data_IF_940260817354
#
_entry.id   IF_940260817354
#
_cell.length_a   1.000
_cell.length_b   1.000
_cell.length_c   1.000
_cell.angle_alpha   90.00
_cell.angle_beta   90.00
_cell.angle_gamma   90.00
#
_symmetry.space_group_name_H-M   'P 1'
#
loop_
_entity.id
_entity.type
_entity.pdbx_description
1 polymer ?
#
# COMPACT_ATOMS: atom_id res chain seq x y z
N UNK A 1 29.45 16.17 64.27
CA UNK A 1 27.78 16.31 63.59
C UNK A 1 27.44 15.25 62.59
N UNK A 2 26.70 14.47 62.38
CA UNK A 2 26.58 13.97 60.72
C UNK A 2 25.44 14.80 60.41
N UNK A 3 25.01 15.04 58.98
CA UNK A 3 23.78 15.38 58.52
C UNK A 3 24.22 14.58 56.99
N UNK A 4 23.57 13.15 57.42
CA UNK A 4 22.85 12.81 55.87
C UNK A 4 22.09 13.94 55.47
N UNK A 5 22.12 13.82 54.17
CA UNK A 5 21.42 14.03 53.20
C UNK A 5 20.81 12.86 51.98
N UNK A 6 20.39 11.82 52.17
CA UNK A 6 19.84 10.93 50.97
C UNK A 6 18.69 11.74 50.43
N UNK A 7 18.61 11.52 49.37
CA UNK A 7 17.36 11.41 48.25
C UNK A 7 17.05 12.85 47.60
N UNK A 8 16.79 12.97 46.61
CA UNK A 8 16.18 12.16 45.35
C UNK A 8 16.73 12.47 44.39
N UNK A 9 17.15 11.71 43.21
CA UNK A 9 17.47 11.85 41.94
C UNK A 9 16.32 11.68 41.51
N UNK A 10 15.23 12.46 40.92
CA UNK A 10 14.09 12.88 40.27
C UNK A 10 15.11 11.96 38.92
N UNK A 11 14.51 10.79 38.69
CA UNK A 11 14.98 9.92 37.18
C UNK A 11 13.51 10.27 36.86
N UNK A 12 13.35 11.42 35.98
CA UNK A 12 12.62 11.71 34.92
C UNK A 12 13.42 11.13 33.65
N UNK A 13 12.79 10.07 33.81
CA UNK A 13 13.14 8.98 32.06
C UNK A 13 12.51 9.86 31.45
N UNK A 14 13.20 9.75 30.22
CA UNK A 14 12.07 10.69 29.07
C UNK A 14 11.40 10.09 28.34
N UNK A 15 9.90 9.85 29.36
CA UNK A 15 8.97 9.63 28.46
C UNK A 15 9.05 9.82 27.12
N UNK A 16 9.73 8.60 26.15
CA UNK A 16 9.75 8.39 25.04
C UNK A 16 8.44 8.91 24.22
N UNK A 17 8.29 10.08 23.70
CA UNK A 17 7.71 10.58 23.07
C UNK A 17 7.35 9.13 22.16
N UNK A 18 6.03 8.62 21.47
CA UNK A 18 5.46 7.75 20.98
C UNK A 18 6.05 8.58 19.57
N UNK A 19 7.01 8.66 18.99
CA UNK A 19 7.82 9.38 17.66
C UNK A 19 7.48 8.63 16.74
N UNK A 20 6.44 8.13 15.90
CA UNK A 20 5.36 7.71 14.72
C UNK A 20 4.40 7.31 15.44
N UNK A 21 3.25 7.64 15.98
CA UNK A 21 1.87 7.70 15.86
C UNK A 21 1.65 8.96 15.59
N UNK A 22 0.84 8.53 14.97
CA UNK A 22 -0.84 9.77 14.32
C UNK A 22 -1.95 9.66 14.87
N UNK A 23 -1.84 10.63 15.84
CA UNK A 23 -2.96 10.00 16.34
C UNK A 23 -4.66 10.74 15.59
N UNK A 24 -4.51 11.34 14.75
CA UNK A 24 -5.45 11.45 13.22
C UNK A 24 -5.59 10.09 11.95
N UNK A 25 -4.41 8.83 12.21
CA UNK A 25 -4.61 7.96 11.71
C UNK A 25 -4.98 6.87 12.60
N UNK A 26 -6.36 6.36 11.99
CA UNK A 26 -6.98 5.03 12.35
C UNK A 26 -6.20 3.95 12.71
N UNK A 27 -5.51 3.13 11.92
CA UNK A 27 -5.04 2.33 12.15
C UNK A 27 -3.89 2.45 12.83
N UNK A 28 -4.01 1.68 14.46
CA UNK A 28 -2.88 2.14 15.26
C UNK A 28 -1.53 1.94 14.89
N UNK A 29 -0.22 2.57 15.63
CA UNK A 29 0.65 2.55 15.91
C UNK A 29 0.57 0.70 16.27
N UNK A 30 1.98 0.18 15.56
CA UNK A 30 2.38 -1.30 16.40
C UNK A 30 2.69 -2.28 15.80
N UNK A 31 2.77 -3.39 15.27
CA UNK A 31 4.08 -4.59 14.54
C UNK A 31 2.37 -4.94 13.93
N UNK A 32 2.96 -4.64 12.22
CA UNK A 32 2.08 -4.82 11.01
C UNK A 32 2.37 -6.47 10.41
N UNK A 33 1.53 -6.84 10.05
CA UNK A 33 1.63 -7.76 8.45
C UNK A 33 0.51 -7.29 7.56
N UNK A 34 1.26 -7.71 6.51
CA UNK A 34 0.73 -6.72 5.43
C UNK A 34 1.13 -7.91 4.36
N UNK A 35 -0.49 -8.30 3.77
CA UNK A 35 -0.28 -9.60 2.82
C UNK A 35 -0.66 -9.09 1.34
N UNK A 36 -0.07 -8.97 0.31
CA UNK A 36 -0.36 -8.64 -0.70
C UNK A 36 -0.80 -10.14 -1.66
N UNK A 37 -1.64 -10.10 -2.98
CA UNK A 37 -2.34 -10.73 -3.44
C UNK A 37 -2.15 -10.40 -4.00
N UNK A 38 -2.62 -11.00 -5.89
CA UNK A 38 -2.97 -10.78 -7.09
C UNK A 38 -4.19 -11.32 -7.25
N UNK A 39 -5.29 -10.94 -6.91
CA UNK A 39 -6.59 -11.29 -6.67
C UNK A 39 -7.15 -11.94 -8.54
N UNK A 40 -7.02 -11.27 -9.42
CA UNK A 40 -7.56 -11.61 -10.45
C UNK A 40 -6.64 -10.80 -11.68
N UNK A 41 -6.42 -11.16 -13.03
CA UNK A 41 -5.92 -10.05 -14.18
C UNK A 41 -6.54 -11.27 -15.56
N UNK A 42 -8.12 -10.08 -16.16
CA UNK A 42 -7.99 -10.77 -17.27
C UNK A 42 -7.90 -9.80 -18.92
N UNK A 43 -7.55 -10.39 -19.57
CA UNK A 43 -7.52 -9.86 -20.85
C UNK A 43 -8.90 -9.82 -21.63
N UNK A 44 -9.47 -8.84 -22.39
CA UNK A 44 -10.44 -8.69 -23.15
C UNK A 44 -11.37 -9.34 -22.58
N UNK A 45 -11.85 -9.49 -21.03
CA UNK A 45 -12.69 -10.01 -20.05
C UNK A 45 -12.73 -11.89 -20.22
N UNK A 46 -11.36 -12.11 -20.47
CA UNK A 46 -10.97 -13.44 -20.36
C UNK A 46 -9.84 -13.53 -19.12
N UNK A 47 -10.35 -14.06 -17.80
CA UNK A 47 -9.79 -14.31 -16.85
C UNK A 47 -8.65 -15.06 -16.88
N UNK A 48 -6.92 -15.38 -16.62
CA UNK A 48 -6.36 -15.82 -16.12
C UNK A 48 -6.02 -16.28 -14.90
N UNK A 49 -5.91 -17.89 -15.00
CA UNK A 49 -4.97 -18.21 -13.91
C UNK A 49 -3.61 -18.17 -13.29
N UNK A 50 -3.33 -18.09 -11.82
CA UNK A 50 -2.10 -17.48 -11.47
C UNK A 50 -0.77 -18.43 -11.99
N UNK A 51 -1.23 -19.19 -12.92
CA UNK A 51 -0.08 -20.45 -13.51
C UNK A 51 0.19 -20.13 -15.07
N UNK A 52 -0.86 -19.10 -15.59
CA UNK A 52 -0.79 -18.94 -16.72
C UNK A 52 -0.37 -17.42 -16.67
N UNK A 53 0.22 -16.59 -15.88
CA UNK A 53 0.71 -15.39 -15.43
C UNK A 53 1.81 -15.43 -16.23
N UNK A 54 2.43 -14.69 -16.46
CA UNK A 54 4.45 -14.18 -16.42
C UNK A 54 4.56 -14.08 -14.72
N UNK A 55 5.54 -14.74 -14.88
CA UNK A 55 6.42 -14.56 -13.47
C UNK A 55 6.29 -13.13 -12.93
N UNK A 56 6.70 -12.23 -13.06
CA UNK A 56 6.73 -11.04 -12.78
C UNK A 56 4.93 -10.84 -12.37
N UNK A 57 4.01 -10.87 -12.42
CA UNK A 57 2.87 -11.03 -11.86
C UNK A 57 2.83 -11.04 -10.60
N UNK A 58 3.64 -12.17 -10.42
CA UNK A 58 3.90 -12.95 -8.77
C UNK A 58 4.86 -12.25 -7.89
N UNK A 59 5.63 -11.49 -8.17
CA UNK A 59 6.30 -10.27 -7.68
C UNK A 59 5.71 -9.32 -6.86
N UNK A 60 4.90 -9.15 -7.30
CA UNK A 60 3.79 -7.93 -6.53
C UNK A 60 3.18 -9.21 -5.11
N UNK A 61 2.84 -10.75 -5.25
CA UNK A 61 2.45 -11.43 -4.21
C UNK A 61 3.42 -11.17 -3.07
N UNK A 62 3.06 -11.13 -1.74
CA UNK A 62 4.18 -11.27 -0.76
C UNK A 62 3.61 -10.48 0.79
N UNK A 63 4.18 -11.29 1.17
CA UNK A 63 4.02 -10.55 3.18
C UNK A 63 5.22 -9.93 3.18
N UNK A 64 4.71 -8.29 3.96
CA UNK A 64 5.86 -7.62 4.65
C UNK A 64 5.22 -7.22 6.40
N UNK A 65 6.17 -7.10 7.22
CA UNK A 65 6.02 -6.77 8.44
C UNK A 65 6.79 -5.45 8.32
N UNK A 66 5.97 -4.61 9.62
CA UNK A 66 6.26 -3.56 9.44
C UNK A 66 6.06 -2.91 10.97
N UNK A 67 6.91 -2.08 11.50
CA UNK A 67 6.63 -1.34 12.64
C UNK A 67 6.61 0.21 12.55
N UNK A 68 4.79 -0.07 12.75
CA UNK A 68 4.25 1.50 12.69
C UNK A 68 2.78 1.65 12.42
N UNK A 69 2.43 2.31 11.49
CA UNK A 69 1.30 2.21 11.00
C UNK A 69 1.35 2.72 9.43
N UNK A 70 0.08 1.79 9.17
CA UNK A 70 -0.58 2.15 7.35
C UNK A 70 -1.15 3.55 7.60
N UNK A 71 -0.23 4.57 6.42
CA UNK A 71 -0.42 5.78 6.96
C UNK A 71 -1.90 6.13 6.08
N UNK A 72 -2.99 6.70 5.99
CA UNK A 72 -4.39 6.72 4.98
C UNK A 72 -4.74 8.48 5.12
N UNK A 73 -3.82 9.40 6.37
CA UNK A 73 -4.25 10.45 6.81
C UNK A 73 -3.01 11.85 5.47
N UNK A 74 -2.33 11.20 5.28
CA UNK A 74 -1.35 11.89 4.67
C UNK A 74 -1.56 11.29 2.46
N UNK A 75 -1.77 12.65 1.92
CA UNK A 75 -2.39 12.18 0.62
C UNK A 75 -0.18 12.44 -0.16
N UNK A 76 0.41 13.03 0.46
CA UNK A 76 1.55 13.05 -0.10
C UNK A 76 2.38 12.20 0.11
N UNK A 77 2.17 11.24 1.15
CA UNK A 77 2.91 9.64 1.98
C UNK A 77 2.35 9.15 0.74
N UNK A 78 0.92 8.96 0.44
CA UNK A 78 0.21 8.01 -0.47
C UNK A 78 0.73 8.01 -1.56
N UNK A 79 1.01 9.45 -2.48
CA UNK A 79 1.70 9.78 -3.88
C UNK A 79 3.09 9.09 -3.98
N UNK A 80 3.94 9.02 -2.74
CA UNK A 80 5.06 8.23 -2.53
C UNK A 80 5.30 6.94 -2.46
N UNK A 81 4.39 6.30 -1.67
CA UNK A 81 4.56 4.88 -1.52
C UNK A 81 3.86 4.26 -2.62
N UNK A 82 2.73 5.08 -3.40
CA UNK A 82 2.18 4.25 -4.83
C UNK A 82 3.33 4.51 -5.90
N UNK A 83 4.41 5.92 -5.98
CA UNK A 83 5.07 6.24 -6.62
C UNK A 83 6.61 4.80 -6.68
N UNK A 84 6.56 4.86 -5.07
CA UNK A 84 7.89 3.79 -4.92
C UNK A 84 7.67 2.27 -5.52
N UNK A 85 6.11 2.10 -5.11
CA UNK A 85 5.91 0.42 -5.09
C UNK A 85 5.52 0.00 -6.79
N UNK A 86 5.34 1.29 -7.40
CA UNK A 86 5.38 1.39 -8.86
C UNK A 86 6.58 1.39 -9.32
N UNK A 87 7.55 1.49 -8.60
CA UNK A 87 8.80 1.95 -9.47
C UNK A 87 8.77 2.94 -10.14
N UNK A 88 8.13 4.07 -9.78
CA UNK A 88 7.88 5.16 -10.38
C UNK A 88 6.63 5.04 -11.99
N UNK A 89 6.22 3.73 -12.36
CA UNK A 89 5.00 3.57 -13.28
C UNK A 89 3.64 4.30 -13.00
N UNK A 90 3.17 4.52 -11.86
CA UNK A 90 1.97 4.93 -12.03
C UNK A 90 2.21 6.40 -11.47
N UNK A 91 1.12 7.37 -11.27
CA UNK A 91 1.25 9.11 -10.73
C UNK A 91 -0.28 8.75 -10.25
N UNK A 92 -0.43 9.63 -8.54
CA UNK A 92 -1.27 9.88 -8.06
C UNK A 92 -1.93 10.92 -8.27
N UNK A 93 -3.25 11.02 -9.24
CA UNK A 93 -3.45 12.01 -9.11
C UNK A 93 -4.87 12.73 -7.99
N UNK A 94 -5.70 11.93 -7.94
CA UNK A 94 -7.30 12.19 -7.08
C UNK A 94 -6.58 11.37 -5.74
N UNK A 95 -6.91 11.54 -4.51
CA UNK A 95 -6.76 10.90 -3.22
C UNK A 95 -7.98 11.30 -2.48
N UNK A 96 -8.76 10.80 -1.22
CA UNK A 96 -9.27 11.45 -0.73
C UNK A 96 -9.94 10.13 0.02
N UNK A 97 -9.86 11.03 1.62
CA UNK A 97 -10.33 9.80 3.01
C UNK A 97 -11.12 10.68 4.06
N UNK A 98 -11.52 9.02 4.23
CA UNK A 98 -12.23 9.69 5.49
C UNK A 98 -11.67 8.78 7.05
N UNK A 99 -12.33 8.72 7.93
CA UNK A 99 -11.65 7.84 9.57
C UNK A 99 -11.54 6.31 8.79
N UNK A 100 -12.08 5.96 8.31
CA UNK A 100 -12.16 4.49 7.85
C UNK A 100 -12.32 3.73 6.31
N UNK A 101 -11.81 5.16 5.46
CA UNK A 101 -11.92 4.54 4.06
C UNK A 101 -11.30 5.33 3.55
N UNK A 102 -10.71 5.17 2.87
CA UNK A 102 -9.62 6.17 1.68
C UNK A 102 -10.34 5.77 0.16
N UNK A 103 -10.17 6.22 -1.02
CA UNK A 103 -10.17 6.70 -2.20
C UNK A 103 -8.78 7.25 -2.96
N UNK A 104 -8.50 6.23 -4.02
CA UNK A 104 -7.41 6.87 -5.03
C UNK A 104 -7.51 6.30 -6.42
N UNK A 105 -7.13 7.45 -7.16
CA UNK A 105 -7.22 7.32 -8.41
C UNK A 105 -5.96 8.01 -9.32
N UNK A 106 -5.34 7.10 -10.22
CA UNK A 106 -3.97 7.79 -10.99
C UNK A 106 -3.91 7.28 -11.92
N UNK A 107 -2.99 7.71 -13.16
CA UNK A 107 -2.78 6.56 -14.80
C UNK A 107 -1.37 6.43 -14.19
N UNK A 108 -1.34 5.03 -15.05
CA UNK A 108 0.22 4.23 -14.66
C UNK A 108 0.87 4.22 -16.51
N UNK A 109 2.37 4.10 -16.41
CA UNK A 109 2.65 4.07 -18.10
C UNK A 109 3.70 2.55 -17.85
N UNK A 110 3.41 1.73 -18.60
CA UNK A 110 4.12 0.92 -18.41
C UNK A 110 4.50 0.09 -20.13
N UNK A 111 6.31 0.10 -19.98
CA UNK A 111 6.36 -0.12 -21.70
C UNK A 111 7.51 -0.73 -21.40
N UNK A 112 7.31 -1.91 -22.05
CA UNK A 112 8.70 -3.56 -22.09
C UNK A 112 8.81 -3.08 -23.72
N UNK A 113 9.58 -4.21 -23.73
CA UNK A 113 10.01 -4.00 -25.29
C UNK A 113 9.39 -4.79 -26.16
N UNK A 114 8.07 -4.91 -25.98
CA UNK A 114 7.04 -5.76 -27.05
C UNK A 114 5.98 -5.35 -26.54
N UNK A 115 5.66 -4.89 -25.54
CA UNK A 115 4.27 -3.95 -24.71
C UNK A 115 4.39 -3.18 -24.46
N UNK A 116 3.21 -2.23 -24.58
CA UNK A 116 2.77 -0.98 -24.54
C UNK A 116 1.51 -1.09 -23.35
N UNK A 117 1.07 -0.32 -22.01
CA UNK A 117 0.27 -0.61 -21.23
C UNK A 117 0.13 0.69 -20.48
N UNK A 118 -0.99 1.38 -20.74
CA UNK A 118 -1.68 2.96 -20.35
C UNK A 118 -3.14 2.39 -19.35
N UNK A 119 -2.24 1.97 -18.16
CA UNK A 119 -3.78 1.65 -17.35
C UNK A 119 -4.72 2.97 -16.22
N UNK A 120 -5.87 3.26 -16.11
CA UNK A 120 -6.02 3.75 -14.91
C UNK A 120 -5.88 2.94 -13.78
N UNK A 121 -5.50 3.54 -12.48
CA UNK A 121 -5.66 3.38 -11.91
C UNK A 121 -6.51 3.65 -10.72
N UNK A 122 -7.44 2.61 -10.10
CA UNK A 122 -8.33 2.86 -9.05
C UNK A 122 -7.96 2.34 -7.66
N UNK A 123 -8.20 2.97 -6.68
CA UNK A 123 -7.87 2.43 -5.15
C UNK A 123 -9.10 2.30 -4.19
N UNK A 124 -9.31 1.63 -3.49
CA UNK A 124 -10.53 1.65 -2.75
C UNK A 124 -9.33 1.19 -1.18
N UNK A 125 -9.60 1.79 0.08
CA UNK A 125 -8.83 1.11 1.27
C UNK A 125 -10.56 1.49 2.09
N UNK A 126 -10.76 0.06 2.93
CA UNK A 126 -10.99 0.32 3.94
C UNK A 126 -10.32 -0.08 5.34
N UNK A 127 -10.37 0.63 6.49
CA UNK A 127 -8.93 0.55 7.84
C UNK A 127 -9.66 -0.03 8.91
N UNK A 128 -9.42 -0.08 10.16
CA UNK A 128 -10.07 -0.12 11.62
C UNK A 128 -8.41 0.24 12.27
N UNK A 129 -9.26 -0.07 13.78
CA UNK A 129 -7.40 0.12 14.16
C UNK A 129 -6.63 -1.13 14.09
N UNK A 130 -7.43 -2.05 13.91
CA UNK A 130 -6.36 -3.46 13.61
C UNK A 130 -6.26 -3.97 12.56
N UNK A 131 -7.09 -3.68 11.27
CA UNK A 131 -6.93 -4.24 10.10
C UNK A 131 -7.01 -3.15 9.29
N UNK A 132 -6.64 -3.20 8.08
CA UNK A 132 -6.76 -3.08 6.53
C UNK A 132 -7.34 -3.56 5.39
N UNK A 133 -8.01 -3.40 4.67
CA UNK A 133 -7.35 -3.87 2.78
C UNK A 133 -7.98 -2.81 1.80
N UNK A 134 -6.89 -3.37 1.04
CA UNK A 134 -6.78 -2.31 -0.39
C UNK A 134 -6.77 -3.19 -1.01
N UNK A 135 -8.01 -2.63 -1.95
CA UNK A 135 -8.20 -2.46 -3.02
C UNK A 135 -7.69 -1.93 -4.51
N UNK A 136 -6.44 -2.55 -4.94
CA UNK A 136 -6.43 -1.42 -6.07
C UNK A 136 -6.36 -2.32 -7.54
N UNK A 137 -7.16 -1.63 -8.79
CA UNK A 137 -8.43 -1.86 -9.86
C UNK A 137 -7.02 -1.30 -10.86
N UNK A 138 -6.08 -2.01 -12.11
CA UNK A 138 -5.27 -0.95 -12.80
C UNK A 138 -5.74 -1.56 -14.24
N UNK A 139 -7.04 -0.80 -14.89
CA UNK A 139 -7.51 -1.48 -16.29
C UNK A 139 -6.99 -0.05 -17.43
N UNK A 140 -7.00 -0.74 -18.29
CA UNK A 140 -6.56 -0.23 -19.91
C UNK A 140 -6.19 -0.76 -20.94
N UNK A 141 -5.53 -0.30 -22.01
CA UNK A 141 -5.32 -0.25 -23.04
C UNK A 141 -3.94 -1.51 -23.12
N UNK A 142 -3.99 -2.51 -23.71
CA UNK A 142 -2.55 -2.89 -23.53
C UNK A 142 -2.25 -2.96 -25.41
N UNK A 143 -1.42 -2.84 -25.83
CA UNK A 143 -1.01 -2.62 -27.05
C UNK A 143 0.35 -3.90 -27.03
N UNK A 144 0.40 -4.79 -27.98
CA UNK A 144 1.39 -5.50 -28.25
C UNK A 144 1.98 -5.20 -29.87
N UNK A 145 2.93 -5.62 -29.63
CA UNK A 145 3.98 -5.49 -31.24
C UNK A 145 3.55 -6.44 -31.84
N UNK A 146 2.99 -6.59 -33.16
CA UNK A 146 2.43 -7.38 -34.19
C UNK A 146 1.08 -7.98 -33.95
N UNK A 147 0.38 -7.48 -33.04
CA UNK A 147 -0.77 -7.52 -32.71
C UNK A 147 -1.52 -5.95 -33.28
N UNK A 148 -2.49 -6.25 -34.33
CA UNK A 148 -2.87 -4.88 -34.69
C UNK A 148 -4.35 -4.45 -34.32
N UNK A 149 -4.72 -5.30 -33.07
CA UNK A 149 -5.84 -5.41 -32.46
C UNK A 149 -5.39 -4.62 -30.85
N UNK A 150 -5.62 -3.46 -30.01
CA UNK A 150 -5.89 -3.35 -28.75
C UNK A 150 -6.41 -4.01 -27.76
N UNK A 151 -5.90 -4.54 -26.82
CA UNK A 151 -6.29 -5.59 -26.22
C UNK A 151 -6.66 -4.81 -24.39
N UNK A 152 -7.71 -5.08 -24.07
CA UNK A 152 -8.26 -4.20 -22.72
C UNK A 152 -7.54 -5.13 -21.42
N UNK A 153 -6.64 -4.77 -20.69
CA UNK A 153 -5.87 -5.72 -19.34
C UNK A 153 -6.55 -4.76 -18.10
N UNK A 154 -7.08 -6.04 -17.56
CA UNK A 154 -7.04 -5.34 -16.10
C UNK A 154 -6.67 -6.35 -15.22
N UNK A 155 -6.45 -5.63 -14.11
CA UNK A 155 -5.28 -6.70 -12.95
C UNK A 155 -6.27 -6.25 -11.85
N UNK A 156 -6.09 -6.92 -10.67
CA UNK A 156 -6.69 -6.31 -9.28
C UNK A 156 -6.07 -6.96 -8.67
N UNK A 157 -5.31 -6.82 -7.65
CA UNK A 157 -4.69 -6.45 -6.56
C UNK A 157 -4.92 -6.22 -5.50
N UNK A 158 -4.91 -6.88 -4.03
CA UNK A 158 -5.30 -6.76 -2.56
C UNK A 158 -4.14 -6.54 -1.77
N UNK A 159 -4.40 -6.33 -0.65
CA UNK A 159 -3.50 -5.90 0.04
C UNK A 159 -4.45 -5.78 1.65
N UNK A 160 -4.08 -6.62 2.20
CA UNK A 160 -4.59 -6.94 3.50
C UNK A 160 -3.57 -6.77 5.13
N UNK A 161 -3.92 -5.75 5.42
CA UNK A 161 -3.30 -5.75 7.19
C UNK A 161 -3.49 -6.10 7.90
N UNK A 162 -3.05 -6.39 8.75
CA UNK A 162 -3.75 -7.17 10.23
C UNK A 162 -2.52 -6.49 11.14
N UNK A 163 -3.18 -5.50 12.36
CA UNK A 163 -1.89 -5.60 13.42
C UNK A 163 -1.74 -6.97 14.17
N UNK A 164 -0.47 -6.96 14.98
CA UNK A 164 -0.14 -8.26 15.27
C UNK A 164 0.28 -7.83 16.60
N UNK A 165 0.77 -6.79 17.51
CA UNK A 165 1.47 -6.52 18.28
C UNK A 165 1.92 -5.17 18.97
N UNK A 166 2.88 -4.95 19.56
CA UNK A 166 2.86 -3.57 19.79
C UNK A 166 4.59 -3.98 19.18
N UNK A 167 5.06 -2.32 19.18
CA UNK A 167 6.70 -2.62 18.87
C UNK A 167 7.17 -2.89 19.65
#
# INVERSE_FOLDING_TARGET
>A
MSRDVVTVLLFLGPLGACAGDNPDNRPQYGRWELVRTLDSVTIDGVAFAPDQLPASFREMEGTVSICGEPTYTDRAWQAEDVRERTKGMCELEIYSNTSTNASLEGSCTLSTADVEYTPLMRGNSTFDETSTRDVIVMEGSLAVEGDPAPHTLKAIAVQEGRRTGDC
#
